data_IF_172717727220
#
_entry.id   IF_172717727220
#
_cell.length_a   1.000
_cell.length_b   1.000
_cell.length_c   1.000
_cell.angle_alpha   90.00
_cell.angle_beta   90.00
_cell.angle_gamma   90.00
#
_symmetry.space_group_name_H-M   'P 1'
#
loop_
_entity.id
_entity.type
_entity.pdbx_description
1 polymer ?
#
# COMPACT_ATOMS: atom_id res chain seq x y z
N UNK A 1 -34.29 27.04 -3.35
CA UNK A 1 -34.14 25.75 -2.25
C UNK A 1 -33.28 24.82 -1.81
N UNK A 2 -33.24 25.52 -0.33
CA UNK A 2 -32.92 24.55 0.57
C UNK A 2 -32.51 23.21 0.57
N UNK A 3 -31.54 22.93 -0.65
CA UNK A 3 -31.51 21.57 -0.48
C UNK A 3 -30.50 20.71 0.85
N UNK A 4 -31.65 20.36 1.15
CA UNK A 4 -31.33 19.41 2.60
C UNK A 4 -30.40 18.12 2.92
N UNK A 5 -29.15 18.55 3.16
CA UNK A 5 -27.82 17.74 2.80
C UNK A 5 -28.14 16.21 3.68
N UNK A 6 -28.80 15.16 3.31
CA UNK A 6 -29.17 13.99 3.30
C UNK A 6 -27.98 13.42 4.35
N UNK A 7 -27.78 13.36 5.75
CA UNK A 7 -26.36 13.34 6.36
C UNK A 7 -26.43 12.03 6.59
N UNK A 8 -26.91 11.24 6.67
CA UNK A 8 -27.42 9.65 6.58
C UNK A 8 -26.56 8.89 5.55
N UNK A 9 -26.89 9.00 4.22
CA UNK A 9 -26.33 8.80 2.91
C UNK A 9 -25.11 9.33 2.23
N UNK A 10 -24.01 8.95 1.81
CA UNK A 10 -22.81 9.00 1.14
C UNK A 10 -23.51 9.78 0.00
N UNK A 11 -22.51 10.66 -0.88
CA UNK A 11 -22.42 10.61 -2.27
C UNK A 11 -22.63 9.97 -2.82
N UNK A 12 -23.00 9.33 -4.06
CA UNK A 12 -22.34 8.34 -4.66
C UNK A 12 -20.93 8.58 -5.47
N UNK A 13 -20.07 7.64 -4.78
CA UNK A 13 -18.87 8.44 -6.72
C UNK A 13 -18.87 7.77 -7.87
N UNK A 14 -18.20 8.66 -8.59
CA UNK A 14 -18.03 8.07 -9.73
C UNK A 14 -17.43 6.79 -10.36
N UNK A 15 -17.45 5.76 -10.70
CA UNK A 15 -16.43 4.85 -11.05
C UNK A 15 -16.76 4.37 -12.69
N UNK A 16 -16.18 4.00 -13.29
CA UNK A 16 -16.44 2.96 -14.06
C UNK A 16 -16.86 2.09 -14.51
N UNK A 17 -17.74 1.91 -15.57
CA UNK A 17 -18.64 0.59 -15.93
C UNK A 17 -18.16 -0.63 -15.55
N UNK A 18 -18.66 -1.48 -14.74
CA UNK A 18 -18.16 -3.17 -14.45
C UNK A 18 -17.16 -3.76 -15.69
N UNK A 19 -18.10 -3.84 -16.64
CA UNK A 19 -17.56 -4.20 -17.73
C UNK A 19 -16.34 -3.72 -18.56
N UNK A 20 -16.39 -2.38 -18.83
CA UNK A 20 -15.63 -1.81 -19.08
C UNK A 20 -13.79 -1.92 -18.44
N UNK A 21 -13.93 -1.53 -17.18
CA UNK A 21 -13.17 -1.12 -16.35
C UNK A 21 -12.31 -2.72 -16.48
N UNK A 22 -13.16 -4.34 -16.11
CA UNK A 22 -13.12 -5.16 -16.15
C UNK A 22 -11.71 -5.22 -17.42
N UNK A 23 -11.28 -4.78 -18.26
CA UNK A 23 -10.92 -5.04 -20.07
C UNK A 23 -9.68 -3.79 -20.42
N UNK A 24 -9.46 -2.85 -19.20
CA UNK A 24 -8.62 -1.84 -19.06
C UNK A 24 -7.85 -1.64 -18.15
N UNK A 25 -6.52 -0.89 -17.83
CA UNK A 25 -5.67 -0.51 -16.74
C UNK A 25 -5.93 1.14 -16.42
N UNK A 26 -7.28 1.86 -16.83
CA UNK A 26 -7.20 2.88 -16.84
C UNK A 26 -7.68 3.16 -14.86
N UNK A 27 -7.79 4.21 -14.43
CA UNK A 27 -8.68 4.38 -12.82
C UNK A 27 -9.61 3.99 -12.75
N UNK A 28 -10.01 3.16 -12.09
CA UNK A 28 -11.47 2.44 -11.31
C UNK A 28 -12.59 3.42 -10.85
N UNK A 29 -11.65 4.28 -10.16
CA UNK A 29 -12.49 4.97 -9.08
C UNK A 29 -12.37 6.32 -9.67
N UNK A 30 -12.94 7.24 -10.33
CA UNK A 30 -13.08 8.46 -10.79
C UNK A 30 -12.83 9.67 -9.70
N UNK A 31 -13.69 8.89 -8.86
CA UNK A 31 -14.15 10.29 -7.75
C UNK A 31 -15.11 11.16 -7.82
N UNK A 32 -15.05 12.60 -6.98
CA UNK A 32 -15.75 13.18 -7.03
C UNK A 32 -15.23 14.63 -7.71
N UNK A 33 -16.72 15.24 -8.70
CA UNK A 33 -16.26 16.54 -8.86
C UNK A 33 -16.72 17.57 -7.62
N UNK A 34 -16.25 18.93 -8.24
CA UNK A 34 -16.60 19.91 -7.15
C UNK A 34 -18.13 19.41 -6.25
N UNK A 35 -19.41 19.76 -7.09
CA UNK A 35 -20.58 19.33 -6.37
C UNK A 35 -20.73 18.35 -5.30
N UNK A 36 -20.41 17.11 -6.05
CA UNK A 36 -20.18 15.74 -5.21
C UNK A 36 -19.45 16.15 -3.70
N UNK A 37 -18.49 16.63 -4.36
CA UNK A 37 -17.21 17.01 -3.22
C UNK A 37 -17.68 18.04 -1.70
N UNK A 38 -18.35 18.87 -2.33
CA UNK A 38 -19.05 20.18 -1.58
C UNK A 38 -20.16 19.82 -0.74
N UNK A 39 -21.08 18.78 -1.29
CA UNK A 39 -22.18 17.58 -0.97
C UNK A 39 -21.68 16.81 0.31
N UNK A 40 -20.65 16.21 -0.07
CA UNK A 40 -20.07 15.20 0.70
C UNK A 40 -19.55 15.83 2.19
N UNK A 41 -18.60 16.88 1.90
CA UNK A 41 -18.42 17.71 2.57
C UNK A 41 -19.12 18.70 3.68
N UNK A 42 -20.47 18.80 3.60
CA UNK A 42 -21.68 19.14 3.96
C UNK A 42 -22.44 18.00 5.58
N UNK A 43 -22.01 16.93 5.07
CA UNK A 43 -22.09 15.74 5.83
C UNK A 43 -21.75 16.06 7.20
N UNK A 44 -20.25 16.12 6.78
CA UNK A 44 -19.51 16.38 8.03
C UNK A 44 -20.10 17.67 9.16
N UNK A 45 -19.88 16.85 10.61
CA UNK A 45 -20.13 17.47 12.12
C UNK A 45 -19.30 18.63 12.46
N UNK A 46 -18.20 18.45 11.81
CA UNK A 46 -17.03 19.27 12.72
C UNK A 46 -16.99 18.64 14.43
N UNK A 47 -16.50 17.66 14.46
CA UNK A 47 -16.76 17.20 16.04
C UNK A 47 -15.94 18.29 16.64
N UNK A 48 -16.36 18.21 17.83
CA UNK A 48 -15.08 19.41 18.65
C UNK A 48 -13.57 18.30 19.07
N UNK A 49 -14.17 16.39 19.22
CA UNK A 49 -13.38 15.55 19.89
C UNK A 49 -13.66 14.60 18.63
N UNK A 50 -12.71 14.84 17.39
CA UNK A 50 -12.63 14.15 16.18
C UNK A 50 -12.53 12.79 16.06
N UNK A 51 -13.15 11.75 15.88
CA UNK A 51 -12.47 9.74 16.50
C UNK A 51 -11.38 9.72 15.06
N UNK A 52 -12.06 10.74 13.71
CA UNK A 52 -11.57 10.40 12.55
C UNK A 52 -10.20 10.31 12.48
N UNK A 53 -10.03 11.22 13.15
CA UNK A 53 -8.04 12.27 13.52
C UNK A 53 -6.95 11.35 13.84
N UNK A 54 -8.17 10.45 15.26
CA UNK A 54 -7.37 9.46 16.20
C UNK A 54 -7.10 7.87 15.36
N UNK A 55 -8.08 7.85 14.46
CA UNK A 55 -7.91 6.79 12.92
C UNK A 55 -6.81 6.99 12.30
N UNK A 56 -6.74 8.28 12.14
CA UNK A 56 -5.59 8.28 10.73
C UNK A 56 -4.47 8.27 11.60
N UNK A 57 -3.20 7.14 11.25
CA UNK A 57 -1.87 7.15 11.10
C UNK A 57 -0.90 8.14 11.12
N UNK A 58 -1.26 9.31 10.24
CA UNK A 58 -0.68 10.75 10.43
C UNK A 58 -1.00 11.43 10.80
N UNK A 59 -2.48 11.33 11.17
CA UNK A 59 -2.97 12.34 12.16
C UNK A 59 -3.67 13.68 11.64
N UNK A 60 -4.08 13.44 10.43
CA UNK A 60 -4.42 14.35 9.63
C UNK A 60 -5.64 15.29 10.60
N UNK A 61 -5.27 16.69 10.30
CA UNK A 61 -6.70 17.36 10.93
C UNK A 61 -8.19 17.26 10.08
N UNK A 62 -8.57 16.18 9.92
CA UNK A 62 -10.15 15.77 8.98
C UNK A 62 -10.94 16.82 9.19
N UNK A 63 -11.98 17.14 10.17
CA UNK A 63 -12.18 18.59 10.43
C UNK A 63 -11.86 19.88 9.66
N UNK A 64 -10.44 20.26 9.64
CA UNK A 64 -9.85 21.33 9.51
C UNK A 64 -9.93 21.22 7.88
N UNK A 65 -9.60 20.01 7.17
CA UNK A 65 -9.62 20.40 5.54
C UNK A 65 -10.65 20.21 5.03
N UNK A 66 -11.75 19.65 5.97
CA UNK A 66 -13.39 19.03 5.22
C UNK A 66 -14.08 20.96 5.01
N UNK A 67 -13.73 21.42 6.32
CA UNK A 67 -14.11 22.92 7.12
C UNK A 67 -13.71 23.74 5.70
N UNK A 68 -12.48 23.56 5.17
CA UNK A 68 -12.26 24.59 4.00
C UNK A 68 -13.07 23.94 2.92
N UNK A 69 -12.97 22.68 2.55
CA UNK A 69 -14.13 22.49 1.55
C UNK A 69 -15.79 23.00 1.78
N UNK A 70 -15.94 23.07 2.77
CA UNK A 70 -17.05 23.67 3.49
C UNK A 70 -17.18 25.28 2.68
N UNK A 71 -16.32 25.51 3.10
CA UNK A 71 -16.05 27.50 2.54
C UNK A 71 -15.78 27.49 1.24
N UNK A 72 -15.76 25.98 0.27
CA UNK A 72 -15.35 26.22 -1.46
C UNK A 72 -13.92 26.94 -1.30
N UNK A 73 -13.38 26.99 -0.22
CA UNK A 73 -12.01 26.88 -0.18
C UNK A 73 -10.75 25.64 -0.42
N UNK A 74 -10.91 24.95 -2.15
CA UNK A 74 -9.75 23.52 -2.21
C UNK A 74 -8.91 24.10 -1.93
N UNK A 75 -8.04 25.02 -2.14
CA UNK A 75 -6.27 25.08 -2.09
C UNK A 75 -6.54 25.54 -1.02
N UNK A 76 -7.00 25.64 0.40
CA UNK A 76 -7.02 25.97 2.03
C UNK A 76 -6.84 24.25 2.77
N UNK A 77 -7.57 23.63 1.54
CA UNK A 77 -8.25 22.34 2.11
C UNK A 77 -6.91 21.70 1.73
N UNK A 78 -6.17 21.33 0.78
CA UNK A 78 -5.03 20.84 -0.15
C UNK A 78 -3.93 21.86 1.23
N UNK A 79 -3.33 22.62 1.28
CA UNK A 79 -2.87 22.64 2.55
C UNK A 79 -2.85 22.51 3.52
N UNK A 80 -3.79 22.22 4.46
CA UNK A 80 -4.00 21.61 5.66
C UNK A 80 -3.93 20.15 5.62
N UNK A 81 -4.09 19.64 4.44
CA UNK A 81 -3.71 17.96 4.48
C UNK A 81 -2.04 18.18 4.12
N UNK A 82 -1.49 18.86 3.50
CA UNK A 82 -0.07 18.91 3.29
C UNK A 82 0.76 19.15 4.99
N UNK A 83 0.17 19.84 5.83
CA UNK A 83 0.60 19.78 7.38
C UNK A 83 1.11 18.38 7.62
N UNK A 84 0.17 17.90 7.46
CA UNK A 84 0.22 16.13 8.35
C UNK A 84 0.83 14.80 6.98
N UNK A 85 0.26 14.45 5.95
CA UNK A 85 1.06 13.86 4.74
C UNK A 85 1.57 14.17 3.43
N UNK A 86 2.49 13.22 3.09
CA UNK A 86 3.16 13.75 2.05
C UNK A 86 2.71 12.98 0.86
N UNK A 87 1.92 12.28 1.09
CA UNK A 87 1.18 11.19 -0.61
C UNK A 87 -0.06 11.26 -0.53
N UNK A 88 -1.07 12.75 -0.31
CA UNK A 88 -2.76 12.67 0.14
C UNK A 88 -3.37 12.16 -1.25
N UNK A 89 -2.92 12.18 -2.35
CA UNK A 89 -3.08 11.62 -3.36
C UNK A 89 -3.62 10.08 -3.70
N UNK A 90 -2.07 9.36 -3.13
CA UNK A 90 -1.96 7.93 -2.67
C UNK A 90 -3.22 7.45 -1.71
N UNK A 91 -3.14 8.49 -0.62
CA UNK A 91 -3.98 7.93 0.52
C UNK A 91 -5.12 7.83 0.13
N UNK A 92 -5.70 8.43 -0.41
CA UNK A 92 -7.32 9.04 -0.59
C UNK A 92 -7.82 7.90 -1.77
N UNK A 93 -7.14 6.80 -2.29
CA UNK A 93 -6.53 5.68 -3.09
C UNK A 93 -6.93 4.57 -2.49
N UNK A 94 -5.95 4.61 -1.60
CA UNK A 94 -5.08 2.75 -1.27
C UNK A 94 -5.52 2.29 0.05
N UNK A 95 -5.86 3.64 1.02
CA UNK A 95 -6.27 3.55 2.60
C UNK A 95 -7.05 2.36 2.38
N UNK A 96 -6.77 1.76 3.74
CA UNK A 96 -8.41 1.09 4.16
C UNK A 96 -9.22 2.07 5.10
N UNK A 97 -10.14 3.12 4.69
CA UNK A 97 -10.83 4.20 5.30
C UNK A 97 -11.83 3.29 6.12
N UNK A 98 -12.17 2.32 5.91
CA UNK A 98 -13.55 1.92 6.20
C UNK A 98 -12.81 1.28 7.73
N UNK A 99 -11.94 0.64 8.33
CA UNK A 99 -11.41 0.24 9.24
C UNK A 99 -10.63 1.29 9.84
N UNK A 100 -10.27 2.69 9.21
CA UNK A 100 -9.57 3.81 9.90
C UNK A 100 -10.60 4.97 10.18
N UNK A 101 -10.13 6.28 9.42
CA UNK A 101 -10.95 7.55 9.63
C UNK A 101 -12.40 7.54 9.48
N UNK A 102 -12.78 6.97 8.29
CA UNK A 102 -13.80 6.23 8.33
C UNK A 102 -14.76 5.56 9.35
N UNK A 103 -14.15 4.28 9.52
CA UNK A 103 -14.45 3.57 10.58
C UNK A 103 -14.71 4.01 12.13
N UNK A 104 -13.94 5.21 12.06
CA UNK A 104 -14.67 6.15 13.69
C UNK A 104 -15.33 7.04 13.34
N UNK A 105 -15.78 7.60 11.93
CA UNK A 105 -16.77 8.54 11.94
C UNK A 105 -18.30 8.09 12.68
N UNK A 106 -18.72 9.35 13.74
CA UNK A 106 -19.82 9.38 14.31
C UNK A 106 -20.93 8.88 13.45
N UNK A 107 -21.25 9.66 12.27
CA UNK A 107 -22.29 9.32 11.01
C UNK A 107 -22.45 8.08 10.84
N UNK A 108 -21.24 7.07 11.08
CA UNK A 108 -21.39 6.12 11.16
C UNK A 108 -21.81 4.52 11.83
N UNK A 109 -22.58 5.56 12.78
CA UNK A 109 -23.13 4.64 13.65
C UNK A 109 -24.45 4.70 13.65
N UNK A 110 -24.84 5.63 12.63
CA UNK A 110 -26.35 5.51 12.34
C UNK A 110 -27.10 5.80 11.12
N UNK A 111 -25.94 5.82 10.39
CA UNK A 111 -26.38 5.74 8.80
C UNK A 111 -24.55 5.54 8.00
N UNK A 112 -24.14 6.19 7.24
CA UNK A 112 -22.77 5.95 6.16
C UNK A 112 -21.75 7.10 6.81
N UNK A 113 -20.57 6.51 7.07
CA UNK A 113 -19.69 7.44 7.48
C UNK A 113 -19.65 8.87 6.33
N UNK A 114 -18.92 9.85 6.54
CA UNK A 114 -18.74 10.77 5.55
C UNK A 114 -17.15 10.00 4.87
N UNK A 115 -17.26 10.06 3.66
CA UNK A 115 -16.53 9.61 2.48
C UNK A 115 -15.17 10.44 2.40
N UNK A 116 -14.13 10.11 3.82
CA UNK A 116 -13.17 11.32 3.89
C UNK A 116 -12.17 10.82 2.52
N UNK A 117 -11.78 9.68 2.55
CA UNK A 117 -10.84 9.33 1.53
C UNK A 117 -11.11 9.72 0.24
N UNK A 118 -12.25 9.60 0.17
CA UNK A 118 -12.73 10.15 -1.14
C UNK A 118 -12.43 12.00 -1.71
N UNK A 119 -12.75 12.45 -0.27
CA UNK A 119 -12.82 13.72 -0.14
C UNK A 119 -11.02 13.85 -0.08
N UNK A 120 -10.23 13.77 0.53
CA UNK A 120 -9.08 13.92 0.41
C UNK A 120 -8.57 13.59 -1.12
N UNK A 121 -8.66 12.50 -1.91
CA UNK A 121 -8.66 12.17 -3.05
C UNK A 121 -8.92 13.14 -4.61
N UNK A 122 -10.37 14.05 -3.76
CA UNK A 122 -10.42 14.97 -4.40
C UNK A 122 -9.74 16.59 -4.82
N UNK A 123 -9.66 16.79 -3.08
CA UNK A 123 -8.54 17.79 -2.80
C UNK A 123 -6.59 17.68 -3.37
N UNK A 124 -6.57 15.99 -3.43
CA UNK A 124 -4.89 16.37 -3.63
C UNK A 124 -5.38 16.16 -4.88
N UNK A 125 -6.14 15.55 -5.90
CA UNK A 125 -6.24 15.83 -7.28
C UNK A 125 -6.18 17.04 -7.92
N UNK A 126 -7.16 17.92 -7.44
CA UNK A 126 -7.38 19.04 -7.29
C UNK A 126 -6.27 20.16 -7.46
N UNK A 127 -5.60 19.96 -6.42
CA UNK A 127 -4.47 20.66 -6.12
C UNK A 127 -3.33 20.23 -6.99
N UNK A 128 -3.01 18.94 -7.28
CA UNK A 128 -2.36 18.69 -8.42
C UNK A 128 -2.73 19.20 -10.05
N UNK A 129 -3.88 19.38 -10.40
CA UNK A 129 -4.42 19.74 -11.32
C UNK A 129 -3.92 21.70 -11.63
N UNK A 130 -4.46 21.60 -10.62
CA UNK A 130 -3.91 23.51 -10.98
C UNK A 130 -2.72 23.85 -10.50
N UNK A 131 -1.35 22.88 -10.10
CA UNK A 131 -0.50 23.09 -10.17
C UNK A 131 -0.05 23.96 -8.62
N UNK A 132 -0.60 23.71 -7.37
CA UNK A 132 -0.71 24.18 -6.14
C UNK A 132 0.62 23.78 -5.59
N UNK A 133 1.68 24.42 -5.30
CA UNK A 133 2.57 24.36 -4.64
C UNK A 133 2.68 24.21 -3.21
N UNK A 134 2.72 23.12 -2.58
CA UNK A 134 2.38 22.63 -1.49
C UNK A 134 3.90 22.21 -0.57
N UNK A 135 4.99 22.42 -1.27
CA UNK A 135 6.31 22.41 -0.72
C UNK A 135 6.83 24.04 -0.15
N UNK A 136 7.00 23.15 1.46
CA UNK A 136 7.89 24.36 2.38
C UNK A 136 8.99 24.07 2.77
N UNK A 137 10.49 24.11 2.05
CA UNK A 137 11.87 23.46 2.61
C UNK A 137 11.91 24.37 4.10
N UNK A 138 12.13 23.78 4.95
CA UNK A 138 13.06 24.41 6.09
C UNK A 138 14.44 24.98 5.91
N UNK A 139 14.48 26.12 7.30
CA UNK A 139 15.96 26.82 7.46
C UNK A 139 17.32 25.21 7.55
N UNK A 140 18.27 25.47 6.44
CA UNK A 140 19.17 24.63 6.52
C UNK A 140 19.86 24.60 7.89
N UNK A 141 19.59 23.05 8.38
CA UNK A 141 20.58 22.64 9.75
C UNK A 141 21.60 22.18 9.58
N UNK A 142 22.34 22.20 8.40
CA UNK A 142 23.53 21.76 7.99
C UNK A 142 24.13 19.86 8.05
N UNK A 143 22.84 19.14 8.26
CA UNK A 143 23.18 17.87 8.56
C UNK A 143 22.62 17.05 7.34
N UNK A 144 22.98 15.64 7.13
CA UNK A 144 22.56 14.61 6.09
C UNK A 144 21.98 13.52 6.99
N UNK A 145 20.96 12.74 6.34
CA UNK A 145 20.13 11.60 6.69
C UNK A 145 20.06 11.29 5.43
N UNK A 146 20.32 9.84 4.87
CA UNK A 146 20.54 8.59 4.40
C UNK A 146 19.24 8.14 4.72
N UNK A 147 17.87 7.86 3.93
CA UNK A 147 16.94 6.89 3.75
C UNK A 147 16.97 5.84 2.98
N UNK A 148 16.73 4.64 3.23
CA UNK A 148 17.38 3.08 2.60
C UNK A 148 15.20 3.07 2.06
N UNK A 149 15.46 2.81 0.78
CA UNK A 149 13.99 2.74 0.27
C UNK A 149 13.22 3.77 -0.05
N UNK A 150 12.68 3.77 -0.87
CA UNK A 150 11.76 4.92 -1.51
C UNK A 150 10.45 4.73 -1.52
N UNK A 151 10.18 3.61 -0.81
CA UNK A 151 8.29 3.65 -0.33
C UNK A 151 7.93 4.57 0.44
N UNK A 152 6.14 4.32 1.00
CA UNK A 152 5.66 5.08 1.79
C UNK A 152 6.93 5.51 2.98
N UNK A 153 7.13 4.49 3.77
CA UNK A 153 8.12 5.03 4.83
C UNK A 153 8.75 6.16 4.43
N UNK A 154 9.73 5.53 3.77
CA UNK A 154 11.22 6.66 3.18
C UNK A 154 10.80 8.04 2.72
N UNK A 155 9.64 7.84 1.50
CA UNK A 155 9.01 9.17 1.33
C UNK A 155 8.78 9.69 2.17
N UNK A 156 8.14 9.43 3.46
CA UNK A 156 7.23 9.96 4.14
C UNK A 156 8.66 10.86 5.39
N UNK A 157 9.28 9.67 5.56
CA UNK A 157 10.25 10.35 6.30
C UNK A 157 11.09 11.33 6.05
N UNK A 158 11.68 11.13 4.67
CA UNK A 158 11.88 12.08 3.74
C UNK A 158 11.60 13.63 3.83
N UNK A 159 10.28 13.56 3.17
CA UNK A 159 9.67 14.46 2.97
C UNK A 159 9.81 15.41 4.29
N UNK A 160 9.41 15.29 5.99
CA UNK A 160 9.18 15.07 6.73
C UNK A 160 10.86 15.86 7.30
N UNK A 161 11.78 15.21 6.86
CA UNK A 161 12.54 15.97 7.37
C UNK A 161 13.48 16.67 6.78
N UNK A 162 13.38 17.03 5.19
CA UNK A 162 13.59 18.45 4.36
C UNK A 162 12.75 19.35 4.90
N UNK A 163 11.20 19.09 5.21
CA UNK A 163 10.60 20.15 5.63
C UNK A 163 11.12 20.91 7.15
N UNK A 164 11.88 19.97 7.62
CA UNK A 164 12.91 20.60 9.02
C UNK A 164 14.08 21.18 8.78
N UNK A 165 14.63 21.03 7.49
CA UNK A 165 15.92 21.60 7.03
C UNK A 165 17.17 20.66 6.71
N UNK A 166 16.77 19.22 6.81
CA UNK A 166 17.69 18.05 6.78
C UNK A 166 18.26 18.14 5.18
N UNK A 167 19.36 17.74 4.94
CA UNK A 167 19.41 17.57 3.75
C UNK A 167 19.65 16.09 3.33
N UNK A 168 18.37 15.12 2.89
CA UNK A 168 17.90 13.95 3.12
C UNK A 168 18.28 13.28 1.50
N UNK A 169 19.28 12.32 1.40
CA UNK A 169 19.06 11.56 0.12
C UNK A 169 18.16 10.09 0.48
N UNK A 170 17.46 9.44 -0.80
CA UNK A 170 16.67 8.35 -0.72
C UNK A 170 17.76 7.54 -1.43
N UNK A 171 18.07 6.33 -0.98
CA UNK A 171 18.70 5.01 -1.94
C UNK A 171 17.87 4.00 -2.42
N UNK A 172 17.77 3.65 -3.53
CA UNK A 172 16.27 3.02 -4.02
C UNK A 172 17.15 1.74 -4.47
N UNK A 173 16.98 0.79 -4.28
CA UNK A 173 17.02 -0.20 -5.16
C UNK A 173 16.67 -0.96 -6.37
N UNK A 174 15.62 -0.37 -7.04
CA UNK A 174 15.07 -0.38 -7.59
C UNK A 174 15.34 0.74 -8.87
N UNK A 175 14.94 0.77 -10.01
CA UNK A 175 14.95 1.95 -11.48
C UNK A 175 14.27 3.09 -11.77
N UNK A 176 12.50 2.40 -10.65
CA UNK A 176 12.21 3.73 -10.47
C UNK A 176 11.73 3.53 -8.98
N UNK A 177 11.79 5.39 -8.12
CA UNK A 177 10.71 5.67 -6.98
C UNK A 177 10.04 4.92 -6.67
N UNK A 178 9.09 4.97 -5.48
CA UNK A 178 7.84 4.36 -4.93
C UNK A 178 7.93 3.20 -3.78
N UNK A 179 8.23 2.24 -3.95
CA UNK A 179 8.38 0.81 -3.58
C UNK A 179 7.06 0.21 -4.29
N UNK A 180 6.59 -0.06 -3.13
CA UNK A 180 5.05 -0.71 -3.46
C UNK A 180 4.19 -0.17 -4.22
N UNK A 181 4.39 1.29 -4.23
CA UNK A 181 3.16 1.74 -4.55
C UNK A 181 3.31 1.95 -6.43
N UNK A 182 4.53 1.22 -6.69
CA UNK A 182 5.11 1.75 -8.31
C UNK A 182 4.63 0.20 -8.66
N UNK A 183 5.59 -0.66 -7.73
CA UNK A 183 5.80 -2.38 -8.58
C UNK A 183 4.21 -3.10 -8.03
N UNK A 184 3.62 -2.47 -6.47
CA UNK A 184 2.45 -3.88 -6.19
C UNK A 184 1.12 -2.87 -6.61
N UNK A 185 1.11 -1.70 -6.29
CA UNK A 185 -0.35 -1.66 -6.54
C UNK A 185 -0.63 -1.61 -8.07
N UNK A 186 -1.80 -1.97 -8.60
CA UNK A 186 -2.56 -1.94 -10.22
C UNK A 186 -2.57 -0.59 -10.42
N UNK A 187 -2.03 -0.40 -11.45
CA UNK A 187 -2.34 1.30 -12.37
C UNK A 187 -3.64 1.31 -12.33
N UNK A 188 -4.54 0.63 -12.04
CA UNK A 188 -6.24 0.99 -12.35
C UNK A 188 -6.49 1.65 -11.19
N UNK A 189 -6.17 0.92 -10.44
CA UNK A 189 -6.11 1.45 -8.66
C UNK A 189 -4.92 2.90 -8.19
N UNK A 190 -3.93 2.75 -8.23
CA UNK A 190 -2.83 3.52 -8.26
C UNK A 190 -2.56 4.03 -9.24
N UNK A 191 -2.67 4.83 -10.57
CA UNK A 191 -1.95 5.71 -11.94
C UNK A 191 -0.62 5.83 -11.29
N UNK A 192 0.67 5.56 -12.43
CA UNK A 192 1.59 5.84 -11.80
C UNK A 192 2.01 7.22 -12.43
N UNK A 193 2.27 7.30 -13.28
CA UNK A 193 2.38 8.86 -14.02
C UNK A 193 1.84 10.73 -13.89
N UNK A 194 0.57 9.77 -13.28
CA UNK A 194 -0.42 10.87 -13.05
C UNK A 194 -0.49 10.99 -11.36
N UNK A 195 0.10 10.01 -10.99
CA UNK A 195 -0.05 10.46 -9.31
C UNK A 195 0.91 10.27 -8.23
N UNK A 196 1.52 8.70 -8.51
CA UNK A 196 3.08 8.16 -7.59
C UNK A 196 4.04 9.23 -7.89
N UNK A 197 4.37 9.25 -9.87
CA UNK A 197 5.42 9.97 -9.70
C UNK A 197 5.32 12.10 -9.02
N UNK A 198 3.95 12.41 -9.65
CA UNK A 198 3.86 13.84 -9.22
C UNK A 198 4.28 13.93 -7.63
N UNK A 199 3.64 13.05 -7.00
CA UNK A 199 3.95 13.18 -5.35
C UNK A 199 5.33 13.34 -4.98
N UNK A 200 5.63 12.41 -5.74
CA UNK A 200 7.38 11.65 -5.64
C UNK A 200 7.89 13.53 -6.14
N UNK A 201 7.51 13.80 -6.81
CA UNK A 201 8.46 15.23 -7.69
C UNK A 201 8.12 16.33 -6.53
N UNK A 202 6.58 16.54 -5.96
CA UNK A 202 6.69 17.49 -4.85
C UNK A 202 7.72 16.99 -3.92
N UNK A 203 8.00 15.87 -3.07
CA UNK A 203 8.93 15.38 -2.58
C UNK A 203 10.31 16.03 -3.02
N UNK A 204 10.79 15.68 -4.14
CA UNK A 204 11.99 16.43 -4.51
C UNK A 204 12.03 17.75 -4.62
N UNK A 205 11.09 18.81 -4.78
CA UNK A 205 10.82 20.14 -4.56
C UNK A 205 11.52 20.31 -3.53
N UNK A 206 11.05 19.76 -2.07
CA UNK A 206 11.56 19.45 -0.94
C UNK A 206 13.32 20.17 -0.77
N UNK A 207 14.08 19.29 -1.91
CA UNK A 207 15.27 19.37 -2.25
C UNK A 207 16.18 17.85 -1.77
N UNK A 208 14.95 16.59 -1.97
CA UNK A 208 15.30 15.55 -1.60
C UNK A 208 15.78 15.11 -2.51
N UNK A 209 17.15 14.24 -2.66
CA UNK A 209 17.69 13.59 -3.65
C UNK A 209 17.39 12.05 -3.49
N UNK A 210 17.26 11.53 -4.62
CA UNK A 210 16.82 10.35 -4.81
C UNK A 210 17.79 9.67 -5.68
N UNK A 211 18.58 8.45 -5.09
CA UNK A 211 19.24 7.86 -6.25
C UNK A 211 18.79 6.30 -6.34
N UNK A 212 18.92 6.26 -7.63
CA UNK A 212 18.11 4.81 -7.99
C UNK A 212 18.94 3.70 -7.96
N UNK A 213 18.96 2.44 -8.17
CA UNK A 213 19.73 1.43 -8.24
C UNK A 213 20.95 1.37 -7.74
N UNK A 214 20.44 1.63 -6.30
CA UNK A 214 21.63 1.05 -5.20
C UNK A 214 21.23 0.59 -4.49
N UNK A 215 21.81 -0.78 -4.31
CA UNK A 215 21.29 -1.46 -3.26
C UNK A 215 22.10 -1.49 -2.21
N UNK A 216 21.39 -0.74 -0.81
CA UNK A 216 22.13 -1.57 0.23
C UNK A 216 22.58 -2.89 0.90
N UNK A 217 23.45 -3.08 1.40
CA UNK A 217 24.28 -4.22 1.85
C UNK A 217 24.60 -4.81 0.57
N UNK A 218 25.01 -4.12 -0.39
CA UNK A 218 25.46 -4.49 -1.56
C UNK A 218 26.51 -3.51 -2.46
N UNK A 219 25.99 -2.91 -3.13
CA UNK A 219 26.74 -1.46 -3.13
C UNK A 219 27.22 -0.46 -2.92
N UNK A 220 26.65 -0.63 -1.57
CA UNK A 220 26.57 0.58 0.09
C UNK A 220 26.35 -0.09 1.05
N UNK A 221 27.14 -0.07 2.47
CA UNK A 221 26.74 -0.39 3.62
C UNK A 221 26.37 0.49 4.58
N UNK A 222 25.91 0.35 5.27
CA UNK A 222 24.94 1.15 6.87
C UNK A 222 26.19 2.04 7.12
N UNK A 223 27.43 1.44 7.58
CA UNK A 223 28.34 1.86 8.04
C UNK A 223 29.23 2.55 6.80
N UNK A 224 29.26 2.43 5.54
CA UNK A 224 29.94 3.62 5.33
C UNK A 224 29.38 4.92 4.39
N UNK A 225 27.94 4.51 4.28
CA UNK A 225 26.91 5.98 4.62
C UNK A 225 27.16 6.76 5.32
N UNK A 226 27.76 6.01 6.87
CA UNK A 226 27.90 7.14 7.47
C UNK A 226 29.42 7.59 7.74
N UNK A 227 30.25 6.32 7.52
CA UNK A 227 32.02 6.39 7.53
C UNK A 227 32.40 7.10 6.76
N UNK A 228 31.80 7.09 5.76
CA UNK A 228 32.95 7.32 4.02
C UNK A 228 31.68 8.40 3.41
N UNK A 229 30.35 8.26 3.98
CA UNK A 229 29.88 9.25 2.70
C UNK A 229 29.18 10.58 3.74
N UNK A 230 29.57 10.39 4.88
CA UNK A 230 29.28 11.61 6.14
C UNK A 230 27.84 11.64 6.52
N UNK A 231 26.71 10.84 6.39
CA UNK A 231 25.61 10.91 6.99
C UNK A 231 25.39 10.91 8.43
N UNK A 232 24.58 11.75 9.28
CA UNK A 232 24.30 12.03 10.75
C UNK A 232 23.44 10.71 10.90
N UNK A 233 22.83 10.59 10.45
CA UNK A 233 21.66 9.35 10.63
C UNK A 233 21.09 8.84 9.54
N UNK A 234 20.36 7.63 9.86
CA UNK A 234 20.16 6.89 8.77
C UNK A 234 18.57 6.14 9.02
N UNK A 235 17.98 6.24 8.16
CA UNK A 235 16.25 5.61 7.98
C UNK A 235 16.33 4.56 7.28
N UNK A 236 16.24 3.29 8.01
CA UNK A 236 15.40 1.70 7.12
C UNK A 236 13.78 1.79 6.83
N UNK A 237 13.57 2.00 5.34
CA UNK A 237 12.27 1.97 5.20
C UNK A 237 12.33 0.75 3.84
N UNK A 238 13.11 -0.17 3.77
CA UNK A 238 13.57 -1.33 2.73
C UNK A 238 11.92 -2.11 2.28
N UNK A 239 11.06 -2.06 3.73
CA UNK A 239 9.38 -2.45 2.78
C UNK A 239 9.67 -4.05 3.24
N UNK A 240 8.91 -4.81 2.81
CA UNK A 240 8.66 -6.49 2.80
C UNK A 240 8.79 -7.05 1.63
N UNK A 241 9.47 -7.39 0.98
CA UNK A 241 9.51 -7.62 -0.63
C UNK A 241 9.79 -9.27 -0.75
N UNK A 242 10.00 -9.92 0.10
CA UNK A 242 10.13 -11.51 0.41
C UNK A 242 8.78 -12.23 0.30
N UNK A 243 8.68 -12.75 -1.09
CA UNK A 243 7.51 -14.24 -1.09
C UNK A 243 7.28 -14.94 0.31
N UNK A 244 6.24 -15.34 0.30
CA UNK A 244 5.75 -16.53 0.91
C UNK A 244 5.06 -17.33 0.28
N UNK A 245 5.79 -18.47 0.71
CA UNK A 245 5.28 -19.96 -0.26
C UNK A 245 4.57 -21.09 0.98
N UNK A 246 3.52 -21.81 0.52
CA UNK A 246 3.36 -22.80 1.34
C UNK A 246 3.89 -23.87 1.26
N UNK A 247 4.76 -24.27 1.00
CA UNK A 247 5.59 -25.50 0.88
C UNK A 247 4.87 -27.10 0.69
N UNK A 248 4.23 -26.73 -0.33
CA UNK A 248 3.19 -27.57 -1.28
C UNK A 248 4.32 -28.79 -2.27
N UNK A 249 3.96 -29.67 -2.32
CA UNK A 249 4.47 -30.19 -3.79
C UNK A 249 3.96 -29.38 -5.19
N UNK A 250 4.83 -29.24 -5.93
CA UNK A 250 5.19 -28.15 -7.36
C UNK A 250 4.85 -27.01 -7.28
N UNK A 251 5.38 -26.33 -6.33
CA UNK A 251 5.57 -24.95 -6.05
C UNK A 251 6.18 -24.18 -7.03
N UNK A 252 7.28 -25.21 -7.49
CA UNK A 252 8.46 -24.40 -7.92
C UNK A 252 8.41 -24.61 -9.68
N UNK A 253 6.65 -25.73 -9.87
CA UNK A 253 7.10 -25.72 -11.69
C UNK A 253 6.42 -24.09 -12.57
N UNK A 254 6.91 -24.49 -13.66
CA UNK A 254 6.47 -23.58 -14.67
C UNK A 254 4.82 -22.86 -14.55
N UNK A 255 4.81 -22.03 -14.78
CA UNK A 255 3.27 -21.06 -14.39
C UNK A 255 3.01 -20.74 -12.82
N UNK A 256 3.93 -21.30 -11.85
CA UNK A 256 3.98 -20.53 -10.34
C UNK A 256 4.41 -19.48 -10.16
N UNK A 257 3.99 -18.44 -9.94
CA UNK A 257 4.39 -17.19 -9.35
C UNK A 257 4.08 -16.98 -7.95
N UNK A 258 4.91 -16.15 -7.68
CA UNK A 258 4.68 -14.75 -6.43
C UNK A 258 3.67 -13.39 -6.86
N UNK A 259 2.56 -13.52 -5.87
CA UNK A 259 2.53 -12.01 -6.67
C UNK A 259 2.94 -11.28 -6.61
N UNK A 260 3.84 -10.73 -5.54
CA UNK A 260 4.96 -9.52 -5.67
C UNK A 260 5.86 -9.67 -7.68
N UNK A 261 5.97 -11.02 -7.23
CA UNK A 261 6.76 -10.93 -9.07
C UNK A 261 5.75 -10.87 -10.37
N UNK A 262 4.34 -11.49 -10.10
CA UNK A 262 3.67 -11.43 -11.35
C UNK A 262 3.09 -9.32 -11.24
N UNK A 263 2.97 -8.92 -10.12
CA UNK A 263 2.55 -7.73 -10.44
C UNK A 263 3.70 -6.42 -10.66
N UNK A 264 5.03 -6.93 -9.97
CA UNK A 264 6.36 -6.38 -10.88
C UNK A 264 5.96 -6.63 -11.91
N UNK A 265 6.22 -7.76 -12.37
CA UNK A 265 5.92 -7.27 -14.12
C UNK A 265 5.51 -6.97 -14.87
N UNK A 266 3.92 -6.90 -14.65
CA UNK A 266 3.02 -6.04 -15.17
C UNK A 266 2.95 -4.42 -14.54
N UNK A 267 3.07 -4.32 -13.41
CA UNK A 267 2.97 -2.90 -13.20
C UNK A 267 4.88 -2.26 -13.04
N UNK A 268 5.46 -2.48 -13.02
CA UNK A 268 7.02 -1.76 -12.36
C UNK A 268 7.46 -1.80 -14.47
N UNK A 269 7.10 -3.43 -14.79
CA UNK A 269 7.91 -3.83 -16.39
C UNK A 269 6.68 -3.20 -17.19
N UNK A 270 5.36 -2.62 -16.96
CA UNK A 270 5.16 -1.91 -17.72
C UNK A 270 4.25 -3.28 -18.64
N UNK A 271 4.34 -4.51 -18.76
CA UNK A 271 3.97 -5.65 -19.33
C UNK A 271 2.05 -5.76 -19.91
N UNK A 272 1.55 -4.79 -19.66
CA UNK A 272 0.16 -4.35 -19.71
C UNK A 272 -0.01 -3.79 -20.97
N UNK A 273 1.23 -2.82 -21.42
CA UNK A 273 1.75 -1.81 -22.58
C UNK A 273 2.57 -2.67 -23.37
N UNK A 274 1.72 -2.58 -24.67
CA UNK A 274 1.77 -2.96 -26.37
C UNK A 274 3.61 -2.77 -26.23
N UNK A 275 3.83 -1.66 -25.71
CA UNK A 275 5.08 -1.04 -26.56
C UNK A 275 6.77 -1.86 -25.36
N UNK A 276 6.03 -2.72 -24.60
CA UNK A 276 6.93 -3.01 -23.84
C UNK A 276 7.10 -4.76 -23.73
N UNK A 277 8.54 -5.05 -23.80
CA UNK A 277 8.33 -6.77 -24.25
C UNK A 277 8.95 -7.54 -23.26
N UNK A 278 8.24 -6.84 -21.87
CA UNK A 278 8.19 -8.01 -20.95
C UNK A 278 7.48 -9.12 -20.84
N UNK A 279 7.68 -10.12 -20.10
CA UNK A 279 7.40 -11.43 -20.50
C UNK A 279 6.31 -11.60 -19.59
N UNK A 280 5.03 -11.82 -19.51
CA UNK A 280 4.13 -12.32 -18.60
C UNK A 280 3.80 -13.18 -19.24
N UNK A 281 3.28 -14.61 -18.39
CA UNK A 281 2.36 -15.32 -18.80
C UNK A 281 1.61 -15.87 -18.09
N UNK A 282 0.29 -14.98 -18.83
CA UNK A 282 -0.74 -15.64 -18.08
C UNK A 282 -1.88 -16.64 -18.72
N UNK A 283 -1.87 -17.54 -18.29
CA UNK A 283 -2.40 -18.81 -19.13
C UNK A 283 -3.97 -18.06 -19.13
N UNK A 284 -4.89 -19.25 -19.32
CA UNK A 284 -6.52 -19.40 -19.41
C UNK A 284 -7.34 -19.18 -18.03
N UNK A 285 -6.74 -20.09 -17.70
CA UNK A 285 -7.57 -20.31 -15.81
C UNK A 285 -6.23 -19.77 -15.16
N UNK A 286 -6.47 -18.79 -13.91
CA UNK A 286 -5.47 -18.29 -13.30
C UNK A 286 -6.17 -18.29 -11.73
N UNK A 287 -5.50 -19.08 -10.39
CA UNK A 287 -5.96 -19.26 -9.42
C UNK A 287 -4.48 -18.15 -8.64
N UNK A 288 -5.43 -17.45 -7.68
CA UNK A 288 -4.83 -16.18 -6.61
C UNK A 288 -4.93 -17.25 -5.24
N UNK A 289 -3.85 -17.55 -4.71
CA UNK A 289 -3.79 -18.18 -3.89
C UNK A 289 -3.55 -17.04 -2.62
N UNK A 290 -5.09 -16.75 -2.33
CA UNK A 290 -4.98 -15.79 -0.53
C UNK A 290 -6.12 -15.21 -0.73
N UNK A 291 -6.49 -13.94 0.43
CA UNK A 291 -7.81 -13.29 0.50
C UNK A 291 -7.54 -11.72 0.74
N UNK A 292 -6.16 -11.53 0.87
CA UNK A 292 -5.92 -9.68 1.25
C UNK A 292 -5.58 -8.88 0.01
N UNK A 293 -5.16 -7.99 -0.37
CA UNK A 293 -5.69 -6.43 -0.92
C UNK A 293 -5.02 -7.21 -2.11
N UNK A 294 -3.72 -7.91 -1.47
CA UNK A 294 -2.45 -8.34 -3.19
C UNK A 294 -2.88 -9.60 -3.66
N UNK A 295 -3.83 -10.00 -3.20
CA UNK A 295 -5.06 -11.02 -3.99
C UNK A 295 -5.71 -10.63 -4.96
N UNK A 296 -6.29 -9.67 -4.32
CA UNK A 296 -7.44 -8.82 -5.48
C UNK A 296 -6.86 -8.11 -6.26
N UNK A 297 -5.49 -7.40 -5.68
CA UNK A 297 -4.44 -6.64 -7.04
C UNK A 297 -4.32 -7.67 -8.37
N UNK A 298 -3.94 -9.29 -7.62
CA UNK A 298 -3.21 -10.08 -8.63
C UNK A 298 -4.45 -10.93 -9.87
N UNK A 299 -5.41 -11.13 -9.05
CA UNK A 299 -6.86 -11.89 -9.06
C UNK A 299 -7.41 -10.83 -10.75
N UNK A 300 -7.47 -9.45 -9.98
CA UNK A 300 -8.22 -8.10 -11.24
C UNK A 300 -7.22 -8.20 -12.06
N UNK A 301 -5.59 -7.74 -12.07
CA UNK A 301 -5.14 -8.10 -13.00
C UNK A 301 -4.87 -9.02 -14.09
N UNK A 302 -4.71 -10.24 -13.60
CA UNK A 302 -4.58 -11.34 -14.05
C UNK A 302 -5.89 -11.46 -15.29
N UNK A 303 -7.28 -11.36 -14.50
CA UNK A 303 -8.57 -11.13 -15.24
C UNK A 303 -8.33 -10.10 -16.51
N UNK A 304 -7.53 -8.96 -16.71
CA UNK A 304 -7.47 -7.67 -17.29
C UNK A 304 -6.89 -8.29 -18.37
N UNK A 305 -5.58 -9.28 -18.29
CA UNK A 305 -5.06 -10.10 -19.40
C UNK A 305 -5.34 -10.86 -19.81
N UNK A 306 -6.71 -11.13 -19.52
CA UNK A 306 -7.57 -12.03 -20.63
C UNK A 306 -8.11 -13.66 -20.14
N UNK A 307 -7.21 -13.59 -18.64
CA UNK A 307 -7.89 -14.72 -18.14
C UNK A 307 -9.10 -14.62 -17.38
N UNK A 308 -9.31 -16.28 -16.72
CA UNK A 308 -10.52 -16.58 -15.94
C UNK A 308 -9.88 -17.02 -14.74
N UNK A 309 -10.81 -16.27 -13.91
CA UNK A 309 -9.78 -15.91 -12.38
C UNK A 309 -10.56 -16.35 -11.55
N UNK A 310 -9.76 -16.83 -10.67
CA UNK A 310 -10.04 -17.37 -9.38
C UNK A 310 -9.70 -16.96 -7.84
N UNK A 311 -9.90 -16.44 -7.13
CA UNK A 311 -9.36 -16.12 -5.43
C UNK A 311 -9.73 -17.40 -5.20
N UNK A 312 -8.57 -18.51 -4.30
CA UNK A 312 -8.57 -19.80 -3.18
C UNK A 312 -8.42 -18.87 -2.11
N UNK A 313 -9.32 -19.05 -1.33
CA UNK A 313 -9.52 -18.66 0.04
C UNK A 313 -9.66 -19.95 1.35
N UNK A 314 -9.00 -20.16 2.12
CA UNK A 314 -8.86 -21.46 3.17
C UNK A 314 -9.97 -21.11 4.21
N UNK A 315 -10.74 -19.55 4.02
CA UNK A 315 -11.60 -19.15 5.09
C UNK A 315 -13.08 -19.05 4.34
N UNK A 316 -13.80 -18.21 4.71
CA UNK A 316 -15.18 -17.34 4.14
C UNK A 316 -15.05 -16.11 3.62
N UNK A 317 -15.55 -16.05 3.07
CA UNK A 317 -15.43 -14.76 2.63
C UNK A 317 -15.67 -13.15 3.55
N UNK A 318 -16.61 -13.83 4.61
CA UNK A 318 -16.36 -13.06 6.08
C UNK A 318 -15.17 -12.77 6.62
N UNK A 319 -14.35 -13.71 6.55
CA UNK A 319 -12.51 -13.53 7.26
C UNK A 319 -12.20 -12.73 5.80
N UNK A 320 -12.60 -12.57 5.03
CA UNK A 320 -11.12 -11.34 3.95
C UNK A 320 -11.04 -10.46 4.64
N UNK A 321 -9.46 -10.41 4.67
CA UNK A 321 -9.19 -9.28 4.74
C UNK A 321 -8.46 -8.09 4.01
N UNK A 322 -8.83 -8.31 2.75
CA UNK A 322 -9.21 -7.58 2.01
C UNK A 322 -10.00 -6.10 2.31
N UNK A 323 -9.93 -5.19 1.35
CA UNK A 323 -10.88 -4.11 1.60
C UNK A 323 -12.19 -4.31 0.87
N UNK A 324 -13.21 -3.97 1.53
CA UNK A 324 -14.48 -4.38 0.78
C UNK A 324 -15.05 -3.67 -0.41
N UNK A 325 -14.36 -2.45 -0.59
CA UNK A 325 -13.96 -2.08 -2.10
C UNK A 325 -13.80 -2.73 -3.17
N UNK A 326 -12.86 -3.26 -2.71
CA UNK A 326 -12.06 -4.18 -4.04
C UNK A 326 -12.29 -5.18 -3.87
N UNK A 327 -12.86 -6.23 -2.56
CA UNK A 327 -13.99 -7.18 -2.61
C UNK A 327 -14.88 -7.31 -3.95
N UNK A 328 -15.91 -6.22 -3.47
CA UNK A 328 -16.77 -6.07 -4.78
C UNK A 328 -16.08 -5.45 -5.78
N UNK A 329 -15.27 -4.74 -6.45
CA UNK A 329 -14.28 -4.24 -7.36
C UNK A 329 -14.17 -5.57 -7.97
N UNK A 330 -13.64 -6.80 -7.47
CA UNK A 330 -13.16 -7.73 -7.96
C UNK A 330 -14.53 -9.11 -8.63
N UNK A 331 -15.44 -8.58 -7.65
CA UNK A 331 -16.88 -9.83 -8.00
C UNK A 331 -17.77 -9.27 -9.51
N UNK A 332 -17.41 -7.53 -9.38
CA UNK A 332 -18.32 -7.24 -10.45
C UNK A 332 -17.80 -6.76 -11.56
N UNK A 333 -16.28 -7.17 -11.78
CA UNK A 333 -15.43 -7.62 -12.65
C UNK A 333 -15.64 -8.85 -13.21
N UNK A 334 -15.84 -9.68 -12.55
CA UNK A 334 -16.14 -11.41 -12.67
C UNK A 334 -14.94 -12.17 -12.00
N UNK A 335 -14.53 -11.58 -11.43
CA UNK A 335 -13.13 -12.66 -10.19
C UNK A 335 -14.41 -13.91 -9.60
N UNK A 336 -13.91 -15.00 -10.24
CA UNK A 336 -14.23 -16.40 -9.17
C UNK A 336 -14.29 -16.73 -7.68
N UNK A 337 -14.86 -16.96 -6.70
CA UNK A 337 -14.35 -16.50 -5.45
C UNK A 337 -14.64 -17.89 -5.16
N UNK A 338 -13.53 -19.10 -5.06
CA UNK A 338 -13.55 -19.94 -4.32
C UNK A 338 -12.98 -20.31 -3.06
N UNK A 339 -14.01 -19.98 -1.77
CA UNK A 339 -13.94 -19.65 -0.49
C UNK A 339 -13.63 -21.02 0.15
N UNK A 340 -13.74 -21.29 1.10
CA UNK A 340 -13.17 -22.49 2.12
C UNK A 340 -12.26 -23.49 1.52
N UNK A 341 -11.64 -23.13 0.39
CA UNK A 341 -10.93 -23.99 -0.26
C UNK A 341 -9.07 -23.69 -0.07
N UNK A 342 -8.17 -24.88 -0.24
CA UNK A 342 -7.09 -24.71 0.50
C UNK A 342 -6.38 -25.51 -0.14
N UNK A 343 -5.01 -25.69 -1.39
CA UNK A 343 -4.04 -25.94 -2.22
C UNK A 343 -3.80 -27.17 -1.14
N UNK A 344 -3.40 -28.46 -2.11
CA UNK A 344 -2.11 -29.51 -1.41
C UNK A 344 -1.09 -30.09 -2.06
N UNK A 345 -1.06 -29.84 -3.05
CA UNK A 345 -0.62 -30.19 -4.78
C UNK A 345 -0.58 -29.52 -5.68
N UNK A 346 0.71 -28.83 -6.38
CA UNK A 346 0.40 -28.19 -7.83
C UNK A 346 0.70 -29.79 -8.97
N UNK A 347 -0.06 -29.37 -9.72
CA UNK A 347 0.12 -30.73 -10.93
C UNK A 347 0.82 -30.00 -12.04
N UNK A 348 1.47 -30.60 -12.51
CA UNK A 348 1.76 -30.45 -13.71
C UNK A 348 2.29 -31.08 -14.91
N UNK A 349 2.61 -30.88 -16.28
CA UNK A 349 2.99 -31.96 -16.88
C UNK A 349 4.22 -32.29 -17.03
N UNK A 350 4.64 -33.06 -18.42
CA UNK A 350 5.86 -33.30 -18.65
C UNK A 350 7.26 -32.86 -19.32
N UNK A 351 6.67 -31.19 -19.23
CA UNK A 351 8.10 -29.99 -19.35
C UNK A 351 7.31 -29.29 -18.05
N UNK A 352 7.12 -30.04 -17.13
CA UNK A 352 6.85 -28.97 -15.68
C UNK A 352 5.83 -27.76 -15.83
N UNK A 353 4.90 -27.67 -16.66
CA UNK A 353 4.44 -26.97 -16.33
C UNK A 353 2.65 -26.86 -15.85
N UNK A 354 2.28 -26.28 -14.88
CA UNK A 354 1.03 -26.50 -14.27
C UNK A 354 -0.02 -26.73 -15.02
N UNK A 355 -1.25 -27.72 -14.87
CA UNK A 355 -2.37 -28.29 -15.69
C UNK A 355 -3.33 -28.33 -14.46
N UNK A 356 -2.87 -27.86 -13.03
CA UNK A 356 -4.36 -28.18 -12.36
C UNK A 356 -3.74 -27.77 -10.65
N UNK A 357 -4.51 -28.02 -9.86
CA UNK A 357 -4.12 -28.23 -8.10
C UNK A 357 -4.99 -29.02 -7.76
N UNK A 358 -4.36 -29.98 -6.60
CA UNK A 358 -5.27 -30.69 -5.76
C UNK A 358 -5.41 -29.75 -4.28
N UNK A 359 -7.01 -29.77 -4.14
CA UNK A 359 -7.80 -29.27 -3.14
C UNK A 359 -8.32 -30.32 -2.49
N UNK A 360 -8.19 -29.55 -0.88
CA UNK A 360 -9.38 -29.72 0.07
C UNK A 360 -10.17 -28.99 0.22
N UNK A 361 -11.53 -29.15 0.47
CA UNK A 361 -12.34 -28.01 1.21
C UNK A 361 -12.10 -27.94 2.54
N UNK A 362 -12.10 -26.71 3.48
CA UNK A 362 -12.13 -26.38 4.62
C UNK A 362 -13.66 -25.86 5.26
N UNK A 363 -13.67 -26.09 6.59
CA UNK A 363 -14.84 -25.99 7.66
C UNK A 363 -13.99 -24.77 8.22
N UNK A 364 -15.26 -23.79 8.97
CA UNK A 364 -14.49 -22.83 10.13
C UNK A 364 -15.34 -24.05 11.15
N UNK A 365 -13.54 -23.49 11.69
CA UNK A 365 -14.00 -23.74 13.69
C UNK A 365 -13.66 -22.65 14.21
N UNK A 366 -13.14 -23.08 15.56
CA UNK A 366 -13.11 -22.19 16.36
C UNK A 366 -12.21 -20.75 16.40
N UNK A 367 -12.91 -19.01 16.71
CA UNK A 367 -12.02 -18.16 16.50
C UNK A 367 -10.61 -18.47 16.94
N UNK A 368 -9.54 -17.77 15.76
CA UNK A 368 -8.27 -17.46 16.38
C UNK A 368 -7.95 -16.32 17.05
N UNK A 369 -6.70 -15.95 17.60
CA UNK A 369 -6.59 -14.90 18.73
C UNK A 369 -6.19 -13.27 17.63
N UNK A 370 -6.68 -13.30 16.59
CA UNK A 370 -6.98 -12.19 15.25
C UNK A 370 -8.79 -12.15 15.61
N UNK A 371 -9.41 -12.89 16.24
CA UNK A 371 -10.68 -12.31 16.30
C UNK A 371 -11.74 -13.58 14.68
N UNK A 372 -10.56 -14.39 14.00
CA UNK A 372 -11.35 -14.58 13.03
C UNK A 372 -11.02 -16.50 12.76
N UNK A 373 -12.06 -16.82 12.77
CA UNK A 373 -12.72 -18.58 12.51
C UNK A 373 -11.30 -19.38 11.83
N UNK A 374 -10.96 -20.34 12.77
CA UNK A 374 -9.79 -21.00 11.95
C UNK A 374 -10.27 -22.19 10.85
N UNK A 375 -9.54 -21.94 10.06
CA UNK A 375 -9.97 -22.91 8.77
C UNK A 375 -9.57 -24.80 9.28
N UNK A 376 -10.40 -25.49 9.11
CA UNK A 376 -10.09 -26.84 9.46
C UNK A 376 -10.29 -27.98 8.12
N UNK A 377 -9.76 -28.87 7.82
CA UNK A 377 -9.96 -29.64 6.87
C UNK A 377 -10.85 -30.30 7.02
N UNK A 378 -11.86 -30.42 6.08
CA UNK A 378 -13.03 -31.39 5.85
C UNK A 378 -12.42 -32.76 5.34
N UNK A 379 -12.73 -33.82 5.97
CA UNK A 379 -12.39 -35.22 6.09
C UNK A 379 -12.98 -35.45 3.99
N UNK A 380 -12.23 -36.47 3.84
CA UNK A 380 -12.50 -37.00 2.21
C UNK A 380 -13.49 -35.99 0.72
N UNK A 381 -13.12 -34.33 1.20
CA UNK A 381 -12.82 -33.40 0.16
C UNK A 381 -12.41 -33.00 -0.51
N UNK A 382 -10.83 -34.21 -1.29
CA UNK A 382 -9.96 -33.69 -2.02
C UNK A 382 -10.74 -33.43 -3.40
N UNK A 383 -10.45 -32.67 -4.13
CA UNK A 383 -10.36 -32.74 -5.37
C UNK A 383 -9.37 -31.77 -6.17
N UNK A 384 -9.92 -32.01 -7.54
CA UNK A 384 -8.69 -31.53 -8.51
C UNK A 384 -9.36 -30.22 -9.20
N UNK A 385 -8.35 -29.04 -9.29
CA UNK A 385 -9.22 -27.90 -10.04
C UNK A 385 -8.07 -27.52 -11.12
N UNK A 386 -8.98 -27.32 -12.36
CA UNK A 386 -8.08 -27.49 -13.59
C UNK A 386 -7.38 -25.78 -13.71
N UNK A 387 -6.24 -25.44 -13.58
CA UNK A 387 -5.74 -24.46 -13.88
C UNK A 387 -4.11 -24.10 -14.61
N UNK A 388 -3.64 -23.74 -15.22
CA UNK A 388 -2.50 -23.30 -16.35
C UNK A 388 -1.87 -22.22 -15.38
N UNK A 389 -2.02 -21.75 -14.65
CA UNK A 389 -1.18 -20.77 -14.00
C UNK A 389 -2.00 -20.52 -12.40
N UNK A 390 -0.96 -20.23 -11.52
CA UNK A 390 -0.98 -20.07 -10.05
C UNK A 390 -0.26 -19.19 -9.30
N UNK A 391 -1.18 -18.01 -8.75
CA UNK A 391 -0.48 -17.10 -8.33
C UNK A 391 -0.38 -17.05 -6.78
N UNK A 392 0.80 -17.15 -5.89
CA UNK A 392 0.62 -16.87 -4.39
C UNK A 392 0.61 -15.99 -4.14
N UNK A 393 -0.82 -15.22 -3.06
CA UNK A 393 -0.65 -14.29 -2.16
C UNK A 393 -0.60 -14.27 -0.91
N UNK A 394 0.38 -14.33 -0.56
CA UNK A 394 0.52 -15.56 1.16
C UNK A 394 0.89 -14.48 2.39
N UNK A 395 0.96 -13.23 1.59
CA UNK A 395 1.97 -12.00 2.44
C UNK A 395 3.56 -12.31 2.09
N UNK A 396 4.66 -11.18 3.10
CA UNK A 396 5.61 -11.00 1.96
C UNK A 396 6.35 -10.61 3.77
N UNK A 397 7.87 -11.09 3.91
CA UNK A 397 8.78 -11.35 4.94
C UNK A 397 9.35 -9.62 4.32
N UNK A 398 10.78 -9.05 5.64
CA UNK A 398 11.57 -8.47 4.93
C UNK A 398 12.40 -9.17 4.19
N UNK A 399 13.01 -8.43 3.25
CA UNK A 399 14.96 -9.22 3.15
C UNK A 399 15.68 -8.69 4.01
N UNK A 400 16.08 -9.82 4.35
CA UNK A 400 17.64 -10.00 5.02
C UNK A 400 19.23 -9.58 5.07
N UNK A 401 18.61 -9.16 3.51
CA UNK A 401 20.32 -8.25 2.95
C UNK A 401 20.87 -7.26 4.09
N UNK A 402 20.19 -6.33 4.10
CA UNK A 402 20.30 -5.21 5.11
C UNK A 402 21.67 -5.52 6.73
N UNK A 403 19.86 -6.85 7.49
CA UNK A 403 20.46 -7.04 8.52
C UNK A 403 21.62 -8.31 8.66
N UNK A 404 21.89 -8.43 7.62
CA UNK A 404 23.03 -9.76 7.81
C UNK A 404 24.48 -8.96 7.29
N UNK A 405 24.12 -7.72 6.72
CA UNK A 405 25.48 -7.13 6.10
C UNK A 405 25.58 -6.03 6.80
N UNK A 406 24.93 -5.47 8.29
CA UNK A 406 25.28 -4.52 9.23
C UNK A 406 25.34 -4.94 10.72
N UNK A 407 26.38 -5.12 11.15
CA UNK A 407 26.91 -5.51 12.63
C UNK A 407 25.82 -4.29 13.33
N UNK A 408 25.56 -4.90 14.54
CA UNK A 408 24.79 -4.21 15.83
C UNK A 408 23.05 -3.95 15.23
N UNK A 409 22.95 -4.38 14.31
CA UNK A 409 20.88 -4.78 13.83
C UNK A 409 20.98 -5.55 14.01
N UNK A 410 19.75 -5.68 14.75
CA UNK A 410 19.10 -7.02 15.60
C UNK A 410 17.53 -7.10 14.90
N UNK A 411 17.57 -8.65 14.62
CA UNK A 411 15.74 -9.27 13.91
C UNK A 411 15.58 -9.95 15.37
N UNK A 412 13.78 -9.69 14.88
CA UNK A 412 13.36 -10.97 15.43
C UNK A 412 12.96 -12.14 14.60
N UNK A 413 11.85 -12.62 15.37
CA UNK A 413 12.14 -14.22 14.51
C UNK A 413 11.17 -14.56 13.30
N UNK A 414 10.70 -13.34 13.15
CA UNK A 414 10.18 -13.10 11.51
C UNK A 414 10.63 -12.17 10.77
N UNK A 415 12.27 -11.97 10.87
CA UNK A 415 13.26 -11.13 10.29
C UNK A 415 12.88 -10.01 9.89
N UNK A 416 11.71 -9.21 10.78
CA UNK A 416 11.64 -8.10 11.00
C UNK A 416 12.93 -7.28 11.74
N UNK A 417 13.58 -6.38 11.46
CA UNK A 417 14.50 -5.26 12.54
C UNK A 417 13.23 -4.46 13.65
N UNK A 418 14.61 -5.14 14.49
CA UNK A 418 13.86 -4.60 16.07
C UNK A 418 14.63 -2.97 16.24
N UNK A 419 12.91 -2.46 16.14
CA UNK A 419 12.79 -1.22 16.75
C UNK A 419 11.89 -0.41 17.26
N UNK A 420 12.19 0.73 18.42
CA UNK A 420 10.96 0.86 19.14
C UNK A 420 9.55 1.24 18.67
N UNK A 421 8.59 0.99 18.63
CA UNK A 421 7.30 1.77 17.95
C UNK A 421 7.15 2.98 18.26
N UNK A 422 7.37 4.03 19.41
CA UNK A 422 7.34 5.12 18.90
C UNK A 422 8.41 6.05 18.71
N UNK A 423 9.46 5.89 18.39
CA UNK A 423 10.32 6.23 17.62
C UNK A 423 11.44 5.88 16.16
N UNK A 424 10.81 4.53 15.94
CA UNK A 424 11.87 4.10 15.37
C UNK A 424 13.58 3.58 15.46
N UNK A 425 13.65 3.70 16.60
CA UNK A 425 15.37 3.79 16.54
C UNK A 425 15.31 2.37 17.40
N UNK A 426 16.51 1.56 16.04
CA UNK A 426 16.55 0.63 16.25
C UNK A 426 18.28 0.22 17.40
N UNK A 427 18.61 -0.80 17.47
CA UNK A 427 19.56 -1.75 18.03
C UNK A 427 20.91 -0.72 17.76
N UNK A 428 21.10 -0.32 16.86
CA UNK A 428 22.06 1.18 16.02
C UNK A 428 22.19 2.26 16.21
N UNK A 429 23.09 2.48 17.22
CA UNK A 429 22.84 3.90 17.15
C UNK A 429 22.92 4.90 15.81
N UNK A 430 22.06 6.32 16.14
CA UNK A 430 21.70 6.89 14.94
C UNK A 430 21.12 5.90 13.50
N UNK A 431 20.65 5.17 13.66
CA UNK A 431 19.65 3.96 12.56
C UNK A 431 18.91 4.13 12.87
N UNK A 432 17.78 4.43 12.38
CA UNK A 432 16.04 4.08 12.51
C UNK A 432 15.42 3.37 11.61
N UNK A 433 14.50 2.71 11.97
CA UNK A 433 13.60 1.84 11.06
C UNK A 433 12.01 2.04 11.35
N UNK A 434 11.48 1.52 9.92
CA UNK A 434 10.09 1.86 10.39
C UNK A 434 9.30 1.51 8.82
N UNK A 435 8.05 1.11 9.01
CA UNK A 435 7.05 0.64 8.12
C UNK A 435 7.30 -1.19 7.87
N UNK A 436 6.95 -1.84 6.57
CA UNK A 436 7.01 -3.38 6.76
C UNK A 436 8.21 -3.75 7.04
N UNK A 437 9.43 -3.09 6.85
CA UNK A 437 10.83 -3.49 8.10
C UNK A 437 11.01 -3.88 8.97
N UNK A 438 9.50 -3.39 9.80
CA UNK A 438 9.79 -3.20 11.20
C UNK A 438 8.44 -4.12 11.76
N UNK A 439 7.75 -4.11 11.36
CA UNK A 439 6.17 -4.60 11.64
C UNK A 439 5.86 -5.80 10.69
N UNK A 440 6.49 -6.05 9.48
CA UNK A 440 5.89 -7.15 8.60
C UNK A 440 5.12 -6.48 7.27
N UNK A 441 4.20 -7.17 6.44
CA UNK A 441 3.45 -6.38 5.91
C UNK A 441 2.25 -5.83 6.01
N UNK A 442 2.13 -4.62 6.02
CA UNK A 442 1.03 -3.82 6.32
C UNK A 442 0.35 -2.45 5.26
N UNK A 443 0.14 -1.91 5.75
CA UNK A 443 -0.57 -0.48 4.81
C UNK A 443 0.26 0.52 4.61
N UNK A 444 0.06 1.23 3.26
CA UNK A 444 0.72 2.45 3.07
C UNK A 444 0.85 3.40 4.11
N UNK A 445 -0.60 3.92 4.92
CA UNK A 445 -0.65 4.90 5.20
C UNK A 445 0.19 4.54 7.21
N UNK A 446 0.19 2.98 7.42
CA UNK A 446 0.76 2.51 8.76
C UNK A 446 2.64 2.95 8.57
N UNK A 447 2.86 2.82 7.15
CA UNK A 447 4.30 2.59 6.97
C UNK A 447 4.54 4.05 6.77
N UNK A 448 3.48 4.84 6.41
CA UNK A 448 4.14 6.43 6.37
C UNK A 448 4.16 6.93 7.93
N UNK A 449 3.02 6.58 8.84
CA UNK A 449 3.04 6.83 10.20
C UNK A 449 4.46 6.06 10.61
N UNK A 450 4.74 5.68 10.10
CA UNK A 450 6.06 4.97 11.04
C UNK A 450 7.17 5.71 10.50
N UNK A 451 7.20 6.32 9.12
CA UNK A 451 8.20 7.45 8.12
C UNK A 451 8.32 8.85 9.51
N UNK A 452 7.40 8.89 10.10
CA UNK A 452 6.81 10.23 10.35
C UNK A 452 7.08 10.62 11.54
N UNK A 453 7.03 9.46 12.61
CA UNK A 453 7.50 9.37 14.12
C UNK A 453 9.11 9.08 14.03
N UNK A 454 9.60 7.77 12.86
CA UNK A 454 10.96 8.21 12.77
C UNK A 454 11.65 9.57 12.16
N UNK A 455 10.99 10.18 11.48
CA UNK A 455 11.59 11.95 11.51
C UNK A 455 11.45 12.36 12.45
N UNK A 456 10.32 12.17 13.38
CA UNK A 456 10.40 12.97 14.76
C UNK A 456 11.78 13.01 15.41
N UNK A 457 11.72 11.61 15.49
CA UNK A 457 12.89 11.53 16.83
C UNK A 457 14.24 11.46 15.94
N UNK A 458 14.55 11.21 14.52
CA UNK A 458 16.09 11.89 14.18
C UNK A 458 16.13 13.46 14.25
N UNK A 459 15.16 14.29 13.82
CA UNK A 459 15.29 15.49 14.29
C UNK A 459 15.16 16.17 15.99
N UNK A 460 15.11 15.28 16.53
CA UNK A 460 15.34 15.06 18.53
C UNK A 460 16.91 14.98 18.52
N UNK A 461 17.05 13.18 17.92
CA UNK A 461 18.51 13.21 17.80
C UNK A 461 19.65 13.93 17.45
N UNK A 462 19.34 14.74 15.86
CA UNK A 462 20.30 15.30 15.48
C UNK A 462 20.54 17.00 16.12
N UNK A 463 19.21 17.79 16.89
CA UNK A 463 19.14 18.69 17.42
C UNK A 463 20.19 18.57 18.89
N UNK A 464 20.37 17.62 19.20
CA UNK A 464 20.87 17.08 20.87
C UNK A 464 22.46 17.27 20.38
N UNK A 465 22.64 16.65 19.16
CA UNK A 465 24.39 16.62 18.78
C UNK A 465 25.04 17.39 17.95
#
# INVERSE_FOLDING_TARGET
MNNVVDRMKRTPVVEQEASIRAKNFEEVCLGYDEERAFKEANRCLGCKNPKCVSGCPVSIDIPGFISKLKENNIEGAAKEIAKYSSLPAVCGRVCPQETQCEGKCVLGIKGEAVAIGKLEKFTADWARKNDIDLSSKGESKGKRVAVIGSGPAGLTCAGDLAKRGYDVTIFEALHEAGGVLVYGIPEFRLPKDEVVKKEIENIKKLGVKIETNVIVGRTVTIDSLVEDYGFDAIFIGSGAGLPKFMGIPGENSNGVFSANEFLTRVNLMKAFKEEYDTPVKVGKKVAVVGGGNVAMDAARTALRLGAETHIIYRRSEAELPARLEEVHHAKEEGVIFDVLTNPTEILCDENGWVTGMKCVQMELGEQDKSGRRRPVVKENSEFIMDVDTIIMSLGTSPNPLISSTTKGLEINKWKCIVADEETGLTTKEGVYAGGDAVTGAATVILAMGAGKKSAMAIDEYLSNK
#
